data_IF_457270340527
#
_entry.id   IF_457270340527
#
_cell.length_a   1.000
_cell.length_b   1.000
_cell.length_c   1.000
_cell.angle_alpha   90.00
_cell.angle_beta   90.00
_cell.angle_gamma   90.00
#
_symmetry.space_group_name_H-M   'P 1'
#
loop_
_entity.id
_entity.type
_entity.pdbx_description
1 polymer ?
#
# COMPACT_ATOMS: atom_id res chain seq x y z
N UNK A 1 10.78 -15.65 1.56
CA UNK A 1 10.09 -15.58 2.74
C UNK A 1 10.15 -16.44 4.15
N UNK A 2 10.48 -17.64 3.77
CA UNK A 2 10.54 -18.63 4.69
C UNK A 2 11.21 -18.80 6.21
N UNK A 3 11.46 -17.21 6.19
CA UNK A 3 12.37 -17.10 7.24
C UNK A 3 11.83 -15.96 8.16
N UNK A 4 10.72 -15.27 7.35
CA UNK A 4 10.96 -13.94 7.80
C UNK A 4 9.95 -14.61 8.81
N UNK A 5 9.80 -13.33 10.04
CA UNK A 5 8.83 -13.80 11.30
C UNK A 5 8.07 -12.45 11.02
N UNK A 6 6.90 -12.23 12.33
CA UNK A 6 6.03 -11.20 12.65
C UNK A 6 6.71 -10.59 13.42
N UNK A 7 7.25 -9.72 12.88
CA UNK A 7 7.81 -8.47 14.07
C UNK A 7 7.16 -8.31 14.77
N UNK A 8 5.99 -7.11 14.80
CA UNK A 8 5.06 -6.57 15.27
C UNK A 8 3.84 -6.00 14.47
N UNK A 9 2.86 -6.62 15.49
CA UNK A 9 1.24 -6.25 14.97
C UNK A 9 0.43 -5.20 15.76
N UNK A 10 -0.19 -4.32 14.84
CA UNK A 10 -1.44 -3.34 15.85
C UNK A 10 -2.37 -3.20 14.98
N UNK A 11 -3.66 -3.41 15.55
CA UNK A 11 -5.12 -2.84 15.14
C UNK A 11 -5.35 -1.75 15.38
N UNK A 12 -5.91 -1.25 14.28
CA UNK A 12 -6.63 0.13 14.34
C UNK A 12 -7.77 0.59 13.97
N UNK A 13 -8.53 1.16 14.69
CA UNK A 13 -10.23 1.14 14.14
C UNK A 13 -10.15 3.39 13.44
N UNK A 14 -10.76 2.91 11.91
CA UNK A 14 -11.33 4.45 11.66
C UNK A 14 -12.80 4.51 10.94
N UNK A 15 -13.13 5.86 10.75
CA UNK A 15 -14.48 5.89 10.30
C UNK A 15 -14.12 6.32 8.60
N UNK A 16 -14.31 5.29 7.88
CA UNK A 16 -13.97 5.17 6.23
C UNK A 16 -13.99 3.61 5.74
N UNK A 17 -14.80 3.55 4.71
CA UNK A 17 -14.97 2.67 4.33
C UNK A 17 -13.44 1.58 3.83
N UNK A 18 -13.44 0.64 4.27
CA UNK A 18 -12.30 -0.21 4.23
C UNK A 18 -11.18 0.09 2.54
N UNK A 19 -12.50 -0.10 1.73
CA UNK A 19 -11.92 0.21 -0.23
C UNK A 19 -10.71 0.79 -0.32
N UNK A 20 -11.07 1.71 0.81
CA UNK A 20 -10.44 3.40 0.54
C UNK A 20 -8.61 2.96 0.87
N UNK A 21 -8.95 2.21 1.69
CA UNK A 21 -7.41 1.35 2.04
C UNK A 21 -6.83 1.17 1.00
N UNK A 22 -7.27 0.43 0.58
CA UNK A 22 -6.39 -0.25 -0.97
C UNK A 22 -6.41 0.80 -2.13
N UNK A 23 -7.51 1.30 -2.34
CA UNK A 23 -6.82 2.92 -3.23
C UNK A 23 -5.92 3.56 -2.78
N UNK A 24 -5.44 4.05 -1.62
CA UNK A 24 -4.67 4.45 -1.08
C UNK A 24 -3.41 4.10 -1.63
N UNK A 25 -2.82 2.48 -1.77
CA UNK A 25 -1.62 1.78 -2.17
C UNK A 25 -1.68 1.71 -3.80
N UNK A 26 -2.86 1.69 -4.33
CA UNK A 26 -2.97 1.22 -6.05
C UNK A 26 -2.91 2.38 -6.59
N UNK A 27 -2.36 3.44 -6.20
CA UNK A 27 -2.01 4.68 -7.13
C UNK A 27 -0.59 5.34 -6.51
N UNK A 28 -0.14 6.74 -6.92
CA UNK A 28 1.03 7.24 -6.66
C UNK A 28 0.80 8.90 -6.99
N UNK A 29 -0.02 9.20 -7.52
CA UNK A 29 -0.66 10.62 -7.37
C UNK A 29 -0.81 11.81 -6.45
N UNK A 30 -1.20 10.79 -4.99
CA UNK A 30 -1.25 11.49 -4.20
C UNK A 30 -0.02 11.82 -3.31
N UNK A 31 1.32 10.65 -3.68
CA UNK A 31 2.40 11.19 -3.19
C UNK A 31 3.21 12.50 -3.09
N UNK A 32 3.08 13.27 -4.64
CA UNK A 32 3.78 14.72 -4.35
C UNK A 32 2.92 15.37 -3.59
N UNK A 33 1.99 15.43 -2.99
CA UNK A 33 1.05 16.37 -2.14
C UNK A 33 0.67 15.73 -0.83
N UNK A 34 0.39 14.75 -0.29
CA UNK A 34 0.20 13.92 0.61
C UNK A 34 1.44 14.11 1.54
N UNK A 35 2.71 12.98 0.53
CA UNK A 35 3.49 12.84 1.28
C UNK A 35 4.59 13.37 0.83
N UNK A 36 4.63 14.50 0.88
CA UNK A 36 5.64 15.73 0.07
C UNK A 36 6.90 15.38 0.37
N UNK A 37 6.81 15.44 2.23
CA UNK A 37 8.06 15.31 3.21
C UNK A 37 8.18 13.80 3.59
N UNK A 38 7.31 13.16 3.36
CA UNK A 38 7.28 11.61 4.57
C UNK A 38 8.28 10.73 3.24
N UNK A 39 6.90 10.09 1.88
CA UNK A 39 7.15 9.47 1.42
C UNK A 39 7.91 9.60 -0.22
N UNK A 40 7.71 11.10 -0.46
CA UNK A 40 7.57 11.48 -1.49
C UNK A 40 9.47 11.63 -2.35
N UNK A 41 10.29 11.73 -0.90
CA UNK A 41 11.80 11.60 -1.20
C UNK A 41 12.35 11.07 -1.59
N UNK A 42 11.22 9.13 -1.19
CA UNK A 42 11.92 8.34 -1.21
C UNK A 42 11.45 7.62 -2.35
N UNK A 43 10.34 7.83 -2.72
CA UNK A 43 9.78 7.30 -4.10
C UNK A 43 9.52 8.11 -5.34
N UNK A 44 9.75 7.49 -6.25
CA UNK A 44 9.54 8.05 -8.01
C UNK A 44 7.96 7.79 -7.85
N UNK A 45 7.29 8.62 -7.86
CA UNK A 45 5.70 8.99 -8.38
C UNK A 45 5.33 8.65 -9.64
N UNK A 46 6.34 8.80 -10.45
CA UNK A 46 6.03 8.92 -11.78
C UNK A 46 6.48 7.63 -12.78
N UNK A 47 7.00 6.60 -12.30
CA UNK A 47 7.56 5.81 -12.53
C UNK A 47 7.41 4.55 -11.61
N UNK A 48 6.35 3.51 -12.61
CA UNK A 48 5.52 2.20 -11.91
C UNK A 48 5.43 1.26 -13.13
N UNK A 49 4.68 0.05 -12.51
CA UNK A 49 4.36 -1.03 -13.70
C UNK A 49 3.14 -1.66 -12.93
N UNK A 50 2.50 -2.16 -13.64
CA UNK A 50 1.44 -2.93 -13.50
C UNK A 50 1.16 -4.24 -13.74
N UNK A 51 0.81 -5.47 -13.17
CA UNK A 51 1.08 -6.80 -13.64
C UNK A 51 -0.02 -7.44 -12.85
N UNK A 52 -1.37 -7.61 -13.44
CA UNK A 52 -2.69 -8.67 -12.89
C UNK A 52 -2.63 -10.30 -13.18
N UNK A 53 -3.02 -10.76 -11.71
CA UNK A 53 -2.01 -12.40 -11.13
C UNK A 53 -4.27 -12.39 -11.13
N UNK A 54 -4.85 -12.67 -11.87
CA UNK A 54 -6.50 -13.63 -11.53
C UNK A 54 -7.17 -12.37 -10.46
N UNK A 55 -7.60 -12.65 -9.66
CA UNK A 55 -8.09 -11.87 -8.30
C UNK A 55 -6.87 -10.88 -7.93
N UNK A 56 -5.69 -11.05 -8.48
CA UNK A 56 -4.59 -10.19 -7.44
C UNK A 56 -4.03 -9.60 -8.28
N UNK A 57 -3.01 -8.56 -8.22
CA UNK A 57 -2.71 -7.81 -8.67
C UNK A 57 -0.85 -7.02 -8.15
N UNK A 58 0.01 -6.96 -8.55
CA UNK A 58 1.35 -6.33 -8.23
C UNK A 58 1.51 -5.16 -9.22
N UNK A 59 1.59 -4.44 -7.96
CA UNK A 59 2.06 -2.85 -8.82
C UNK A 59 3.63 -2.55 -7.99
N UNK A 60 4.06 -2.51 -8.85
CA UNK A 60 6.05 -1.67 -8.37
C UNK A 60 6.21 -0.27 -8.85
N UNK A 61 6.77 0.15 -8.00
CA UNK A 61 7.22 1.67 -7.94
C UNK A 61 8.63 1.66 -7.57
N UNK A 62 9.08 2.35 -8.57
CA UNK A 62 10.70 3.03 -8.60
C UNK A 62 11.09 3.56 -7.41
N UNK A 63 12.04 3.60 -6.59
CA UNK A 63 12.80 4.47 -5.56
C UNK A 63 13.79 5.63 -6.39
N UNK A 64 13.41 6.51 -5.98
CA UNK A 64 14.39 7.67 -6.60
C UNK A 64 16.23 7.24 -6.88
N UNK A 65 16.33 6.60 -6.15
CA UNK A 65 17.84 5.76 -6.33
C UNK A 65 17.93 5.27 -7.64
N UNK A 66 16.35 5.18 -8.31
CA UNK A 66 16.74 4.34 -9.98
C UNK A 66 17.72 5.27 -10.16
N UNK A 67 17.78 6.52 -10.31
CA UNK A 67 18.67 6.98 -11.58
C UNK A 67 19.85 7.03 -11.63
N UNK A 68 20.83 6.84 -10.32
CA UNK A 68 21.59 6.58 -10.27
C UNK A 68 22.38 4.89 -10.73
N UNK A 69 21.10 4.52 -10.05
CA UNK A 69 21.54 3.07 -10.25
C UNK A 69 21.90 2.61 -11.72
N UNK A 70 20.69 3.35 -12.62
CA UNK A 70 20.69 3.14 -14.67
C UNK A 70 22.35 3.30 -15.07
N UNK A 71 22.94 3.67 -14.30
CA UNK A 71 24.05 4.26 -14.58
C UNK A 71 25.46 3.03 -14.03
N UNK A 72 24.64 2.37 -13.44
CA UNK A 72 25.64 1.16 -12.93
C UNK A 72 26.39 0.26 -13.72
N UNK A 73 27.31 -0.39 -13.79
CA UNK A 73 27.80 -1.73 -14.56
C UNK A 73 26.37 -2.62 -14.53
N UNK A 74 25.85 -3.09 -15.85
CA UNK A 74 24.84 -4.11 -15.87
C UNK A 74 25.23 -5.35 -14.79
N UNK A 75 26.14 -5.88 -14.99
CA UNK A 75 26.63 -7.34 -13.77
C UNK A 75 26.31 -6.65 -12.39
N UNK A 76 26.03 -5.83 -11.77
CA UNK A 76 26.04 -5.35 -10.65
C UNK A 76 24.62 -4.49 -9.94
N UNK A 77 23.76 -4.89 -11.16
CA UNK A 77 22.26 -4.18 -10.76
C UNK A 77 21.57 -5.21 -10.01
N UNK A 78 21.04 -4.66 -9.38
CA UNK A 78 20.37 -5.06 -8.19
C UNK A 78 18.50 -4.34 -8.39
N UNK A 79 17.88 -5.01 -9.42
CA UNK A 79 17.06 -4.41 -9.66
C UNK A 79 15.66 -4.09 -8.60
N UNK A 80 15.65 -5.31 -7.39
CA UNK A 80 14.99 -5.20 -6.54
C UNK A 80 15.21 -4.69 -5.30
N UNK A 81 16.65 -4.06 -5.26
CA UNK A 81 16.84 -2.92 -4.45
C UNK A 81 16.25 -1.46 -4.63
N UNK A 82 15.83 -1.58 -6.03
CA UNK A 82 15.63 -0.30 -6.55
C UNK A 82 13.51 0.02 -6.53
N UNK A 83 13.28 -0.79 -5.99
CA UNK A 83 11.95 -1.28 -5.98
C UNK A 83 10.88 -0.91 -4.51
N UNK A 84 10.09 -0.64 -4.78
CA UNK A 84 8.61 -0.41 -3.43
C UNK A 84 7.59 -1.89 -4.28
N UNK A 85 7.14 -2.78 -3.81
CA UNK A 85 6.69 -3.65 -4.64
C UNK A 85 4.89 -4.12 -3.81
N UNK A 86 4.09 -3.54 -3.96
CA UNK A 86 2.76 -3.37 -3.73
C UNK A 86 1.88 -4.85 -4.03
N UNK A 87 1.86 -6.09 -3.51
CA UNK A 87 0.84 -6.94 -3.86
C UNK A 87 -0.12 -6.94 -3.15
N UNK A 88 -1.50 -6.64 -4.03
CA UNK A 88 -3.14 -6.57 -3.56
C UNK A 88 -3.41 -7.99 -4.10
N UNK A 89 -3.51 -8.42 -2.55
CA UNK A 89 -3.97 -10.10 -2.40
C UNK A 89 -5.38 -9.95 -2.02
N UNK A 90 -6.51 -10.03 -3.23
CA UNK A 90 -7.91 -9.42 -3.36
C UNK A 90 -8.76 -10.43 -1.97
N UNK A 91 -9.33 -10.07 -0.91
CA UNK A 91 -10.19 -8.67 -1.69
C UNK A 91 -9.78 -7.42 -0.99
N UNK A 92 -8.61 -7.56 0.20
CA UNK A 92 -8.77 -6.85 1.10
C UNK A 92 -7.39 -6.78 1.71
N UNK A 93 -6.26 -7.06 1.42
CA UNK A 93 -4.53 -7.38 1.66
C UNK A 93 -4.32 -6.42 0.60
N UNK A 94 -3.17 -5.80 1.40
CA UNK A 94 -2.15 -4.40 0.84
C UNK A 94 -0.56 -5.78 1.23
N UNK A 95 -0.01 -6.07 0.53
CA UNK A 95 1.17 -6.59 1.23
C UNK A 95 2.45 -6.04 0.30
N UNK A 96 3.16 -5.26 1.02
CA UNK A 96 4.33 -4.08 0.69
C UNK A 96 5.56 -4.98 0.89
N UNK A 97 6.36 -5.23 -0.19
CA UNK A 97 7.72 -5.34 0.07
C UNK A 97 8.83 -4.24 0.27
N UNK A 98 9.56 -4.31 1.22
CA UNK A 98 10.38 -2.65 0.97
C UNK A 98 11.53 -3.03 0.72
N UNK A 99 12.11 -4.00 0.48
CA UNK A 99 13.42 -4.56 0.52
C UNK A 99 14.05 -5.44 1.30
N UNK A 100 14.32 -4.76 2.49
CA UNK A 100 14.51 -5.43 3.42
C UNK A 100 13.89 -5.86 4.58
N UNK A 101 12.09 -5.58 4.72
CA UNK A 101 11.59 -5.91 5.57
C UNK A 101 10.00 -5.82 4.47
N UNK A 102 8.77 -5.97 5.11
CA UNK A 102 7.77 -6.37 4.64
C UNK A 102 6.43 -5.90 5.38
N UNK A 103 5.35 -5.38 5.00
CA UNK A 103 4.01 -5.11 5.44
C UNK A 103 2.99 -5.92 5.00
N UNK A 104 1.90 -5.82 5.91
CA UNK A 104 0.65 -6.09 5.28
C UNK A 104 0.07 -5.39 5.77
N UNK A 105 -1.26 -4.81 5.08
CA UNK A 105 -2.39 -3.63 5.86
C UNK A 105 -3.39 -5.14 5.56
N UNK A 106 -4.38 -5.16 6.34
CA UNK A 106 -5.06 -5.84 6.44
C UNK A 106 -6.57 -5.09 6.82
N UNK A 107 -7.37 -4.47 5.75
CA UNK A 107 -8.38 -3.84 5.91
C UNK A 107 -10.01 -4.84 5.94
N UNK A 108 -10.57 -4.79 7.04
CA UNK A 108 -11.53 -5.35 7.13
C UNK A 108 -12.76 -4.17 7.04
N UNK A 109 -14.15 -4.84 7.26
CA UNK A 109 -15.26 -3.93 7.20
C UNK A 109 -15.89 -4.30 8.76
N UNK A 110 -16.01 -2.94 9.11
CA UNK A 110 -17.00 -3.57 10.30
C UNK A 110 -18.68 -4.31 9.82
N UNK A 111 -18.47 -4.69 10.80
CA UNK A 111 -19.79 -5.94 10.47
C UNK A 111 -21.19 -4.96 10.51
N UNK A 112 -20.90 -3.75 11.55
CA UNK A 112 -22.28 -3.32 11.51
C UNK A 112 -22.60 -1.33 11.00
N UNK A 113 -21.30 -1.09 10.10
CA UNK A 113 -21.27 0.28 9.71
C UNK A 113 -20.30 -0.05 8.53
N UNK A 114 -20.96 0.43 7.37
CA UNK A 114 -19.96 0.47 6.19
C UNK A 114 -19.18 1.80 5.64
N UNK A 115 -19.19 2.29 6.62
CA UNK A 115 -18.42 3.51 7.23
C UNK A 115 -17.12 3.67 8.22
N UNK A 116 -17.10 2.31 8.42
CA UNK A 116 -16.12 2.11 9.72
C UNK A 116 -15.24 1.06 9.28
N UNK A 117 -13.75 0.93 9.30
CA UNK A 117 -12.96 -0.24 8.52
C UNK A 117 -12.22 -0.51 10.22
N UNK A 118 -11.48 -1.95 10.16
CA UNK A 118 -10.61 -2.02 11.05
C UNK A 118 -9.77 -2.66 10.73
N UNK A 119 -8.67 -2.07 10.89
CA UNK A 119 -7.02 -2.27 10.16
C UNK A 119 -6.00 -2.73 10.97
N UNK A 120 -5.75 -4.21 10.79
CA UNK A 120 -4.22 -4.73 10.95
C UNK A 120 -3.21 -4.48 10.27
N UNK A 121 -2.19 -3.91 10.92
CA UNK A 121 -1.23 -3.71 9.85
C UNK A 121 0.15 -4.57 11.31
N UNK A 122 0.95 -5.63 10.11
CA UNK A 122 2.21 -6.12 10.50
C UNK A 122 3.22 -5.61 9.90
N UNK A 123 4.36 -5.53 10.23
CA UNK A 123 6.13 -5.31 10.25
C UNK A 123 6.27 -6.74 9.88
N UNK A 124 6.78 -7.49 9.10
CA UNK A 124 7.40 -9.01 8.89
C UNK A 124 9.24 -8.39 8.84
N UNK A 125 10.17 -8.57 9.46
CA UNK A 125 11.44 -8.94 9.56
C UNK A 125 12.00 -9.86 9.13
N UNK A 126 12.75 -9.74 8.10
CA UNK A 126 13.52 -11.36 7.40
C UNK A 126 14.03 -12.21 8.27
N UNK A 127 14.14 -11.92 9.85
CA UNK A 127 15.07 -12.77 10.65
C UNK A 127 14.30 -11.63 12.22
N UNK A 128 14.22 -12.81 12.84
CA UNK A 128 14.39 -12.26 14.83
C UNK A 128 15.26 -11.04 14.64
N UNK A 129 15.45 -9.97 15.17
CA UNK A 129 16.19 -8.96 15.69
C UNK A 129 17.28 -9.68 16.70
N UNK A 130 18.88 -9.50 15.96
CA UNK A 130 19.71 -10.93 16.74
C UNK A 130 20.32 -9.31 18.14
N UNK A 131 19.99 -8.09 17.73
CA UNK A 131 20.46 -7.47 19.07
C UNK A 131 19.28 -6.29 18.85
N UNK A 132 20.11 -4.93 19.97
CA UNK A 132 18.92 -3.85 19.83
C UNK A 132 19.41 -3.06 18.63
N UNK A 133 20.34 -2.66 18.10
CA UNK A 133 20.65 -2.09 16.91
C UNK A 133 19.35 -2.36 16.00
N UNK A 134 19.78 -3.99 15.41
CA UNK A 134 18.62 -4.75 14.33
C UNK A 134 17.11 -4.21 15.19
N UNK A 135 16.65 -4.41 16.79
CA UNK A 135 15.51 -4.20 17.31
C UNK A 135 14.73 -2.58 16.59
N UNK A 136 15.73 -1.59 17.42
CA UNK A 136 15.63 -0.40 16.75
C UNK A 136 15.12 0.22 15.15
N UNK A 137 15.67 -1.19 14.30
CA UNK A 137 15.78 -0.42 13.03
C UNK A 137 14.41 -0.98 12.73
N UNK A 138 14.03 -1.94 13.20
CA UNK A 138 12.67 -2.74 12.72
C UNK A 138 11.35 -1.51 13.64
N UNK A 139 11.92 -1.26 14.81
CA UNK A 139 10.93 -0.23 15.53
C UNK A 139 11.16 0.92 14.85
N UNK A 140 11.41 1.73 14.17
CA UNK A 140 11.64 2.52 13.49
C UNK A 140 10.92 2.84 12.16
N UNK A 141 10.74 1.57 11.45
CA UNK A 141 10.22 1.20 10.37
C UNK A 141 8.67 0.83 10.37
N UNK A 142 8.69 0.38 11.76
CA UNK A 142 7.32 0.36 12.23
C UNK A 142 6.73 1.86 12.41
N UNK A 143 7.01 2.59 13.02
CA UNK A 143 6.82 3.81 13.63
C UNK A 143 6.53 4.87 12.48
N UNK A 144 7.19 4.76 11.45
CA UNK A 144 7.39 5.81 10.70
C UNK A 144 6.26 5.16 9.17
N UNK A 145 5.99 3.96 9.28
CA UNK A 145 4.63 3.69 8.40
C UNK A 145 3.63 3.94 9.36
N UNK A 146 3.18 3.59 10.50
CA UNK A 146 2.11 4.14 11.42
C UNK A 146 2.11 5.27 11.10
N UNK A 147 2.84 6.25 11.29
CA UNK A 147 2.49 7.23 11.45
C UNK A 147 2.54 8.46 10.25
N UNK A 148 2.84 7.90 9.53
CA UNK A 148 2.85 8.14 7.98
C UNK A 148 1.15 7.81 7.62
N UNK A 149 0.44 7.04 7.79
CA UNK A 149 -0.89 6.97 7.14
C UNK A 149 -1.74 7.20 8.55
N UNK A 150 -1.27 7.52 9.77
CA UNK A 150 -2.45 8.09 10.79
C UNK A 150 -2.22 9.56 10.55
N UNK A 151 -0.95 9.91 10.13
CA UNK A 151 -0.86 11.80 10.22
C UNK A 151 -1.42 12.35 8.67
N UNK A 152 -1.82 11.43 7.93
CA UNK A 152 -1.88 11.84 6.23
C UNK A 152 -2.51 11.04 5.66
N UNK A 153 -2.86 9.52 4.87
CA UNK A 153 -3.85 8.98 4.64
C UNK A 153 -4.86 9.11 5.21
N UNK A 154 -5.42 8.44 6.27
CA UNK A 154 -6.43 8.04 7.55
C UNK A 154 -6.78 9.14 7.00
N UNK A 155 -6.31 10.67 8.04
CA UNK A 155 -7.28 11.63 7.98
C UNK A 155 -7.94 12.47 6.84
N UNK A 156 -7.31 11.92 5.28
CA UNK A 156 -7.40 12.43 4.00
C UNK A 156 -8.99 11.45 3.92
N UNK A 157 -8.71 9.76 3.80
CA UNK A 157 -9.44 8.91 3.55
C UNK A 157 -11.17 8.97 4.23
N UNK A 158 -10.75 10.02 5.60
CA UNK A 158 -12.14 9.85 6.44
C UNK A 158 -13.02 11.20 5.64
N UNK A 159 -12.08 12.55 4.75
CA UNK A 159 -12.92 13.43 4.90
C UNK A 159 -13.51 13.11 3.37
N UNK A 160 -12.25 12.00 2.63
CA UNK A 160 -13.23 11.23 1.03
C UNK A 160 -14.15 10.60 1.35
N UNK A 161 -14.28 9.40 2.51
CA UNK A 161 -15.38 8.88 3.18
C UNK A 161 -16.67 9.67 3.16
N UNK A 162 -16.70 10.87 4.32
CA UNK A 162 -17.36 11.73 4.06
C UNK A 162 -18.37 12.59 2.91
N UNK A 163 -17.20 12.64 2.13
CA UNK A 163 -17.57 13.78 0.74
C UNK A 163 -18.38 12.46 0.11
N UNK A 164 -17.99 11.37 -0.22
CA UNK A 164 -19.08 10.25 -0.75
C UNK A 164 -21.02 9.72 -0.22
N UNK A 165 -20.66 10.30 1.09
CA UNK A 165 -22.26 9.76 1.80
C UNK A 165 -22.55 11.51 1.56
N UNK A 166 -22.14 12.58 1.49
CA UNK A 166 -22.99 13.92 0.67
C UNK A 166 -23.92 13.69 -0.59
N UNK A 167 -23.65 12.43 -1.42
CA UNK A 167 -24.43 12.09 -2.95
C UNK A 167 -23.71 13.41 -3.63
N UNK A 168 -22.74 14.52 -3.55
CA UNK A 168 -22.99 15.38 -4.35
C UNK A 168 -21.35 14.57 -5.38
N UNK A 169 -20.63 13.28 -5.49
CA UNK A 169 -20.17 12.69 -6.47
C UNK A 169 -21.12 12.08 -6.28
N UNK A 170 -21.31 11.14 -7.89
CA UNK A 170 -21.96 9.89 -8.23
C UNK A 170 -20.96 9.19 -8.41
N UNK A 171 -20.16 9.28 -9.04
CA UNK A 171 -18.71 8.47 -9.87
C UNK A 171 -17.91 8.58 -9.39
N UNK A 172 -16.53 7.67 -9.31
CA UNK A 172 -15.05 8.16 -9.24
C UNK A 172 -14.38 7.82 -10.28
N UNK A 173 -13.83 8.66 -11.10
CA UNK A 173 -12.89 8.53 -12.41
C UNK A 173 -11.51 7.98 -12.12
N UNK A 174 -11.22 6.99 -12.50
CA UNK A 174 -9.72 6.39 -12.35
C UNK A 174 -9.16 7.00 -13.32
N UNK A 175 -7.92 7.26 -13.51
CA UNK A 175 -7.32 7.96 -14.79
C UNK A 175 -6.90 7.04 -15.65
N UNK A 176 -6.10 7.18 -16.58
CA UNK A 176 -5.64 6.48 -17.94
C UNK A 176 -4.35 5.31 -17.17
N UNK A 177 -3.58 6.04 -16.52
CA UNK A 177 -2.38 6.05 -15.61
C UNK A 177 -2.35 5.32 -14.06
N UNK A 178 -3.86 4.98 -13.78
CA UNK A 178 -3.92 4.34 -12.68
C UNK A 178 -4.69 2.67 -12.88
N UNK A 179 -4.24 2.37 -14.03
CA UNK A 179 -4.47 0.67 -14.31
C UNK A 179 -4.69 -0.52 -12.86
N UNK A 180 -3.75 -0.06 -11.80
CA UNK A 180 -4.48 -1.20 -10.67
C UNK A 180 -5.01 -0.74 -10.00
N UNK A 181 -5.83 0.67 -9.64
CA UNK A 181 -7.35 1.02 -9.36
C UNK A 181 -8.36 0.62 -9.97
N UNK A 182 -8.33 0.62 -11.66
CA UNK A 182 -9.16 0.21 -12.51
C UNK A 182 -9.54 -1.53 -12.71
N UNK A 183 -8.02 -2.19 -12.66
CA UNK A 183 -8.41 -3.77 -12.08
C UNK A 183 -9.04 -3.85 -11.07
N UNK A 184 -8.72 -3.25 -10.12
CA UNK A 184 -9.00 -4.36 -8.47
C UNK A 184 -10.72 -3.62 -8.49
N UNK A 185 -10.89 -2.54 -8.98
CA UNK A 185 -12.59 -1.89 -8.67
C UNK A 185 -13.01 -3.25 -10.09
N UNK A 186 -12.39 -3.30 -11.13
CA UNK A 186 -13.49 -3.99 -12.04
C UNK A 186 -13.49 -5.32 -11.46
N UNK A 187 -12.69 -6.05 -10.73
CA UNK A 187 -12.73 -7.08 -9.69
C UNK A 187 -13.65 -7.27 -9.20
N UNK A 188 -13.57 -6.47 -7.94
CA UNK A 188 -14.59 -6.06 -6.91
C UNK A 188 -16.06 -6.26 -7.71
N UNK A 189 -16.34 -5.36 -8.90
CA UNK A 189 -17.41 -5.41 -9.41
C UNK A 189 -18.15 -6.97 -9.36
N UNK A 190 -16.87 -7.76 -10.16
CA UNK A 190 -17.00 -9.16 -10.80
C UNK A 190 -17.40 -9.62 -10.01
N UNK A 191 -16.60 -10.27 -8.80
CA UNK A 191 -17.03 -10.66 -7.64
C UNK A 191 -18.20 -10.62 -6.52
N UNK A 192 -18.85 -9.40 -6.81
CA UNK A 192 -20.06 -9.18 -6.06
C UNK A 192 -21.33 -9.21 -7.19
N UNK A 193 -20.89 -9.60 -8.39
CA UNK A 193 -21.69 -9.94 -9.75
C UNK A 193 -21.93 -11.32 -9.53
N UNK A 194 -21.02 -12.51 -8.62
CA UNK A 194 -20.92 -13.74 -8.93
C UNK A 194 -20.19 -14.25 -9.98
N UNK A 195 -19.98 -13.46 -11.10
CA UNK A 195 -19.43 -13.82 -12.05
C UNK A 195 -18.28 -14.56 -11.78
N UNK A 196 -17.81 -16.13 -12.35
CA UNK A 196 -17.20 -16.70 -12.42
C UNK A 196 -15.39 -16.23 -13.02
N UNK A 197 -14.26 -16.37 -12.14
CA UNK A 197 -12.93 -16.04 -12.34
C UNK A 197 -12.06 -16.91 -13.32
#
# INVERSE_FOLDING_TARGET
FDKYVNYRTVTMTYNFNWKIVQDTFLETYHLPVLHRTTVNPLIDPTVSTFDPYDLNLRFAITRRKFEKWRTEPVEQRDVLSQLAIVYMLFPNITFIWQGDHAEAWCAYPDKDKIDSTVIEFTLFAPEPPANDSVRRHWDKNFDIAIATVEKEDFPMSEKLNAGFFTGAQKEVVYGRNEPALQYYHQTLRRAMQGLDY
#
